data_IF_324615821097
#
_entry.id   IF_324615821097
#
_cell.length_a   1.000
_cell.length_b   1.000
_cell.length_c   1.000
_cell.angle_alpha   90.00
_cell.angle_beta   90.00
_cell.angle_gamma   90.00
#
_symmetry.space_group_name_H-M   'P 1'
#
loop_
_entity.id
_entity.type
_entity.pdbx_description
1 polymer ?
#
# COMPACT_ATOMS: atom_id res chain seq x y z
N UNK A 1 17.12 8.94 -2.58
CA UNK A 1 15.74 8.28 -3.40
C UNK A 1 14.25 7.91 -3.08
N UNK A 2 13.36 8.67 -3.81
CA UNK A 2 12.07 8.55 -3.25
C UNK A 2 11.38 7.74 -3.65
N UNK A 3 10.70 6.84 -2.16
CA UNK A 3 9.57 6.01 -2.43
C UNK A 3 9.15 6.19 -3.68
N UNK A 4 8.60 4.95 -4.19
CA UNK A 4 6.99 5.10 -5.06
C UNK A 4 5.70 4.68 -4.32
N UNK A 5 5.03 5.62 -4.86
CA UNK A 5 3.53 4.80 -3.70
C UNK A 5 2.66 4.83 -5.25
N UNK A 6 2.00 3.82 -5.22
CA UNK A 6 0.47 3.47 -6.22
C UNK A 6 -0.79 3.93 -5.04
N UNK A 7 -1.37 4.87 -5.65
CA UNK A 7 -2.91 5.27 -5.37
C UNK A 7 -3.39 4.90 -5.41
N UNK A 8 -4.61 4.26 -5.05
CA UNK A 8 -5.76 3.88 -6.10
C UNK A 8 -7.00 4.05 -5.56
N UNK A 9 -7.73 4.98 -5.77
CA UNK A 9 -9.12 5.35 -5.31
C UNK A 9 -10.08 6.27 -6.76
N UNK A 10 -11.08 5.97 -6.54
CA UNK A 10 -12.03 6.20 -7.59
C UNK A 10 -12.83 7.29 -7.76
N UNK A 11 -13.03 8.07 -6.32
CA UNK A 11 -13.00 9.66 -6.00
C UNK A 11 -11.81 10.55 -6.87
N UNK A 12 -12.52 11.37 -7.49
CA UNK A 12 -11.04 12.52 -8.29
C UNK A 12 -10.44 12.88 -7.15
N UNK A 13 -11.71 13.53 -6.30
CA UNK A 13 -11.38 14.63 -5.61
C UNK A 13 -10.15 13.90 -4.65
N UNK A 14 -10.62 13.23 -3.88
CA UNK A 14 -9.90 12.58 -2.62
C UNK A 14 -8.39 11.70 -3.22
N UNK A 15 -8.22 11.19 -4.66
CA UNK A 15 -6.84 11.04 -5.42
C UNK A 15 -6.17 12.23 -5.48
N UNK A 16 -6.78 12.81 -5.78
CA UNK A 16 -5.98 14.67 -6.14
C UNK A 16 -5.26 14.80 -4.83
N UNK A 17 -6.19 15.38 -4.11
CA UNK A 17 -5.85 15.54 -2.49
C UNK A 17 -4.63 14.94 -1.92
N UNK A 18 -5.11 13.36 -1.83
CA UNK A 18 -3.74 12.89 -1.34
C UNK A 18 -2.38 12.55 -2.18
N UNK A 19 -2.73 12.61 -3.53
CA UNK A 19 -1.59 12.55 -3.96
C UNK A 19 -0.57 13.76 -3.81
N UNK A 20 -1.47 15.04 -3.90
CA UNK A 20 -0.69 16.15 -3.41
C UNK A 20 0.12 15.91 -1.82
N UNK A 21 -0.80 15.30 -1.02
CA UNK A 21 -0.30 15.34 -0.21
C UNK A 21 1.17 14.14 -0.03
N UNK A 22 1.13 13.25 -0.05
CA UNK A 22 2.20 12.27 -0.28
C UNK A 22 2.90 12.81 -1.27
N UNK A 23 2.86 13.73 -2.73
CA UNK A 23 3.93 14.20 -3.33
C UNK A 23 4.62 15.09 -2.07
N UNK A 24 4.48 16.11 -1.33
CA UNK A 24 4.76 17.04 -0.58
C UNK A 24 5.55 16.19 0.48
N UNK A 25 5.15 14.95 1.01
CA UNK A 25 6.07 14.45 1.99
C UNK A 25 7.07 13.54 0.83
N UNK A 26 7.03 13.90 -0.32
CA UNK A 26 8.57 13.53 -0.60
C UNK A 26 8.62 11.94 -1.38
N UNK A 27 7.46 11.32 -1.73
CA UNK A 27 6.87 10.44 -2.33
C UNK A 27 6.93 10.66 -4.03
N UNK A 28 7.24 9.29 -4.96
CA UNK A 28 7.25 10.00 -6.21
C UNK A 28 5.92 8.70 -6.23
N UNK A 29 4.57 9.36 -6.79
CA UNK A 29 3.01 8.89 -6.43
C UNK A 29 2.19 8.59 -7.47
N UNK A 30 2.28 7.56 -8.16
CA UNK A 30 0.94 6.98 -9.74
C UNK A 30 0.10 6.97 -8.50
N UNK A 31 -0.92 7.06 -10.21
CA UNK A 31 -2.33 6.61 -9.50
C UNK A 31 -3.46 5.90 -10.29
N UNK A 32 -4.15 5.34 -9.60
CA UNK A 32 -5.18 4.30 -10.08
C UNK A 32 -6.74 4.49 -9.75
N UNK A 33 -7.87 4.80 -11.08
CA UNK A 33 -8.83 4.90 -10.57
C UNK A 33 -9.77 4.11 -10.34
N UNK A 34 -9.49 2.83 -11.23
CA UNK A 34 -10.32 1.20 -10.46
C UNK A 34 -9.26 0.05 -10.58
N UNK A 35 -9.84 -0.67 -10.36
CA UNK A 35 -8.98 -2.14 -9.46
C UNK A 35 -8.09 -2.18 -11.03
N UNK A 36 -8.93 -2.37 -12.44
CA UNK A 36 -8.09 -2.68 -13.62
C UNK A 36 -7.03 -2.19 -14.17
N UNK A 37 -6.98 -0.87 -13.71
CA UNK A 37 -5.93 0.19 -13.70
C UNK A 37 -4.69 -0.29 -12.66
N UNK A 38 -5.62 -0.12 -11.36
CA UNK A 38 -4.56 -0.61 -10.54
C UNK A 38 -3.61 -1.96 -10.42
N UNK A 39 -4.17 -2.84 -10.61
CA UNK A 39 -3.37 -3.78 -11.33
C UNK A 39 -2.14 -3.98 -12.31
N UNK A 40 -2.89 -3.27 -13.48
CA UNK A 40 -1.55 -2.62 -14.91
C UNK A 40 -0.59 -1.89 -14.16
N UNK A 41 -0.84 -0.95 -13.28
CA UNK A 41 0.44 -0.04 -13.12
C UNK A 41 1.12 -0.47 -12.26
N UNK A 42 0.21 -1.11 -11.04
CA UNK A 42 1.11 -1.87 -10.23
C UNK A 42 2.60 -2.74 -10.67
N UNK A 43 1.91 -4.01 -11.91
CA UNK A 43 2.95 -4.75 -12.39
C UNK A 43 3.59 -4.03 -13.32
N UNK A 44 3.34 -2.89 -14.12
CA UNK A 44 4.20 -2.21 -14.78
C UNK A 44 5.39 -1.11 -14.27
N UNK A 45 4.75 -0.93 -13.11
CA UNK A 45 5.86 0.17 -12.05
C UNK A 45 6.74 -0.17 -11.17
N UNK A 46 6.09 -1.12 -10.41
CA UNK A 46 6.04 -1.87 -9.43
C UNK A 46 6.57 -0.77 -8.27
N UNK A 47 5.79 -0.79 -7.52
CA UNK A 47 5.66 0.83 -6.48
C UNK A 47 6.18 0.01 -5.28
N UNK A 48 7.02 0.59 -4.22
CA UNK A 48 7.17 0.24 -3.27
C UNK A 48 5.88 -0.12 -2.22
N UNK A 49 5.07 0.69 -2.01
CA UNK A 49 4.08 0.47 -1.28
C UNK A 49 2.57 0.92 -2.27
N UNK A 50 1.16 0.22 -1.91
CA UNK A 50 -0.15 0.54 -2.59
C UNK A 50 -0.91 0.93 -1.59
N UNK A 51 -1.68 2.39 -2.23
CA UNK A 51 -2.96 2.76 -1.09
C UNK A 51 -4.05 1.78 -2.25
N UNK A 52 -4.71 1.27 -1.24
CA UNK A 52 -5.87 0.81 -1.99
C UNK A 52 -6.99 0.79 -1.57
N UNK A 53 -8.13 1.31 -2.08
CA UNK A 53 -9.33 1.82 -1.41
C UNK A 53 -9.91 0.42 -1.83
N UNK A 54 -11.09 0.20 -1.08
CA UNK A 54 -11.78 -0.99 -1.00
C UNK A 54 -12.97 -0.96 -1.62
N UNK A 55 -13.66 0.22 -2.26
CA UNK A 55 -14.44 0.87 -2.75
C UNK A 55 -14.16 0.89 -4.61
N UNK A 56 -13.98 0.20 -5.40
CA UNK A 56 -13.75 0.32 -6.19
C UNK A 56 -14.80 -0.02 -7.17
N UNK A 57 -14.77 0.56 -8.70
CA UNK A 57 -15.33 -0.17 -9.77
C UNK A 57 -14.65 -1.20 -10.76
N UNK A 58 -15.03 -1.83 -11.66
CA UNK A 58 -14.45 -3.55 -11.71
C UNK A 58 -14.30 -3.97 -11.53
N UNK A 59 -13.26 -4.12 -10.65
CA UNK A 59 -12.92 -5.21 -9.37
C UNK A 59 -12.63 -4.56 -8.29
N UNK A 60 -13.19 -5.33 -7.31
CA UNK A 60 -12.84 -4.83 -6.04
C UNK A 60 -12.34 -4.83 -5.19
N UNK A 61 -11.99 -3.97 -4.05
CA UNK A 61 -10.79 -3.64 -3.50
C UNK A 61 -10.22 -5.04 -2.55
N UNK A 62 -10.85 -5.64 -2.36
CA UNK A 62 -10.55 -7.29 -2.06
C UNK A 62 -9.96 -7.76 -2.88
N UNK A 63 -10.67 -8.38 -3.58
CA UNK A 63 -10.03 -8.96 -5.23
C UNK A 63 -8.86 -8.54 -6.18
N UNK A 64 -8.63 -7.12 -5.75
CA UNK A 64 -7.27 -6.16 -6.60
C UNK A 64 -6.56 -7.09 -5.28
N UNK A 65 -6.72 -6.54 -4.17
CA UNK A 65 -5.83 -7.24 -3.38
C UNK A 65 -5.21 -8.93 -3.36
N UNK A 66 -6.27 -9.39 -3.55
CA UNK A 66 -5.79 -11.20 -3.78
C UNK A 66 -5.19 -11.01 -5.10
N UNK A 67 -5.90 -10.31 -5.90
CA UNK A 67 -4.89 -10.59 -7.54
C UNK A 67 -3.62 -10.28 -7.46
N UNK A 68 -2.84 -9.32 -6.09
CA UNK A 68 -1.61 -8.40 -5.88
C UNK A 68 -0.97 -9.36 -5.45
N UNK A 69 -1.82 -10.38 -4.55
CA UNK A 69 -0.80 -11.14 -3.80
C UNK A 69 -0.54 -12.71 -4.32
N UNK A 70 -1.37 -12.93 -5.76
CA UNK A 70 -1.56 -13.94 -5.90
C UNK A 70 -0.45 -14.22 -7.37
N UNK A 71 0.00 -13.14 -7.64
CA UNK A 71 1.13 -12.34 -8.69
C UNK A 71 2.46 -12.93 -8.01
N UNK A 72 3.00 -13.43 -8.17
CA UNK A 72 4.71 -13.18 -7.80
C UNK A 72 5.81 -11.56 -8.07
N UNK A 73 5.15 -11.21 -9.27
CA UNK A 73 5.59 -9.82 -9.39
C UNK A 73 5.31 -8.90 -8.12
N UNK A 74 4.23 -9.14 -8.19
CA UNK A 74 3.55 -7.61 -6.84
C UNK A 74 3.53 -8.55 -5.34
N UNK A 75 3.63 -9.49 -5.43
CA UNK A 75 2.59 -10.37 -3.69
C UNK A 75 3.58 -9.85 -2.93
N UNK A 76 5.18 -9.25 -2.89
CA UNK A 76 5.67 -8.54 -1.56
C UNK A 76 5.40 -7.25 -1.59
N UNK A 77 4.75 -6.55 -2.39
CA UNK A 77 4.74 -5.25 -2.36
C UNK A 77 3.54 -4.98 -1.24
N UNK A 78 3.73 -4.44 0.24
CA UNK A 78 3.26 -4.00 1.06
C UNK A 78 1.90 -3.00 0.58
N UNK A 79 0.31 -3.70 1.32
CA UNK A 79 -0.60 -2.92 0.58
C UNK A 79 -1.25 -2.36 1.88
N UNK A 80 -1.70 -1.16 2.01
CA UNK A 80 -2.21 -0.27 2.72
C UNK A 80 -4.36 -0.30 2.39
N UNK A 81 -4.84 -0.67 3.34
CA UNK A 81 -6.32 -0.84 3.14
C UNK A 81 -6.79 0.39 3.32
N UNK A 82 -7.34 1.30 2.48
CA UNK A 82 -8.28 2.33 2.77
C UNK A 82 -9.71 2.01 2.67
N UNK A 83 -10.23 2.43 3.80
CA UNK A 83 -12.18 1.98 3.92
C UNK A 83 -12.72 3.07 4.39
N UNK A 84 -13.65 3.49 4.50
CA UNK A 84 -14.87 4.17 4.99
C UNK A 84 -15.57 3.40 5.69
N UNK A 85 -15.17 2.12 5.94
CA UNK A 85 -16.48 1.03 6.50
C UNK A 85 -15.68 0.61 8.09
N UNK A 86 -16.12 0.45 9.03
CA UNK A 86 -15.90 0.29 10.12
C UNK A 86 -15.14 -0.86 10.28
N UNK A 87 -14.22 -0.72 11.32
CA UNK A 87 -13.15 -1.52 11.79
C UNK A 87 -13.10 -3.43 11.72
N UNK A 88 -14.62 -3.77 11.12
CA UNK A 88 -15.54 -5.07 11.61
C UNK A 88 -14.62 -6.05 10.40
N UNK A 89 -14.27 -5.27 9.18
CA UNK A 89 -13.41 -5.93 8.32
C UNK A 89 -12.35 -5.82 8.26
N UNK A 90 -11.48 -5.35 9.23
CA UNK A 90 -9.47 -5.24 9.75
C UNK A 90 -9.34 -6.80 9.82
N UNK A 91 -9.58 -7.65 10.23
CA UNK A 91 -8.93 -8.88 10.73
C UNK A 91 -9.06 -9.88 8.74
N UNK A 92 -9.92 -9.41 8.17
CA UNK A 92 -10.42 -10.60 7.36
C UNK A 92 -9.13 -9.68 6.23
N UNK A 93 -8.93 -8.24 6.08
CA UNK A 93 -8.17 -7.72 5.23
C UNK A 93 -6.56 -7.98 5.57
N UNK A 94 -6.34 -8.17 6.65
CA UNK A 94 -4.73 -8.41 7.49
C UNK A 94 -4.58 -9.95 6.78
N UNK A 95 -5.31 -10.99 7.18
CA UNK A 95 -5.18 -11.85 7.04
C UNK A 95 -5.45 -12.46 5.14
N UNK A 96 -5.84 -11.45 4.16
CA UNK A 96 -5.46 -11.44 2.80
C UNK A 96 -4.50 -10.75 2.31
N UNK A 97 -4.01 -10.46 3.38
CA UNK A 97 -2.08 -10.18 3.13
C UNK A 97 -2.08 -8.52 2.99
N UNK A 98 -3.17 -7.74 3.48
CA UNK A 98 -2.79 -6.21 3.71
C UNK A 98 -1.82 -6.00 5.06
N UNK A 99 -1.15 -5.45 4.78
CA UNK A 99 -0.14 -4.58 5.63
C UNK A 99 -0.59 -3.59 6.57
N UNK A 100 -1.43 -2.94 6.61
CA UNK A 100 -2.27 -2.65 7.40
C UNK A 100 -3.52 -1.78 6.80
N UNK A 101 -4.81 -1.58 7.81
CA UNK A 101 -5.99 -1.08 7.22
C UNK A 101 -5.98 0.77 7.84
N UNK A 102 -6.31 1.78 7.06
CA UNK A 102 -6.27 2.77 7.56
C UNK A 102 -8.09 3.72 7.21
N UNK A 103 -8.66 4.04 7.86
CA UNK A 103 -9.92 4.34 7.95
C UNK A 103 -9.81 5.91 7.12
N UNK A 104 -10.78 5.75 6.11
CA UNK A 104 -10.74 6.99 4.93
C UNK A 104 -11.50 8.33 5.53
N UNK A 105 -12.68 7.98 6.53
CA UNK A 105 -13.21 9.36 7.11
C UNK A 105 -11.79 10.01 7.95
N UNK A 106 -10.55 9.48 8.52
CA UNK A 106 -10.21 9.82 9.21
C UNK A 106 -9.34 11.30 8.25
N UNK A 107 -9.00 10.84 7.37
CA UNK A 107 -8.61 11.30 5.95
C UNK A 107 -9.00 12.51 5.87
N UNK A 108 -10.59 12.58 5.84
CA UNK A 108 -11.37 13.95 5.30
C UNK A 108 -11.43 14.76 6.17
N UNK A 109 -11.61 14.39 7.67
CA UNK A 109 -11.95 15.91 8.60
C UNK A 109 -10.36 16.06 9.79
N UNK A 110 -9.40 15.00 9.02
CA UNK A 110 -8.16 15.28 9.75
C UNK A 110 -7.13 16.44 9.13
N UNK A 111 -7.14 17.57 10.11
CA UNK A 111 -6.39 18.75 9.75
C UNK A 111 -4.80 18.77 9.77
N UNK A 112 -4.25 17.31 10.44
CA UNK A 112 -2.72 16.98 10.26
C UNK A 112 -2.95 16.03 8.83
N UNK A 113 -2.51 16.68 8.06
CA UNK A 113 -2.59 16.20 6.19
C UNK A 113 -1.36 15.49 6.37
N UNK A 114 -0.65 15.18 7.72
CA UNK A 114 0.90 14.30 7.36
C UNK A 114 0.22 12.68 7.79
N UNK A 115 -0.92 12.20 8.51
CA UNK A 115 -1.40 11.24 9.36
C UNK A 115 -0.99 9.87 8.30
N UNK A 116 -1.25 10.47 6.92
CA UNK A 116 -1.45 9.04 5.93
C UNK A 116 0.21 9.15 5.64
N UNK A 117 0.86 10.44 5.06
CA UNK A 117 2.18 10.08 5.03
C UNK A 117 3.07 9.41 6.25
N UNK A 118 2.24 9.71 7.34
CA UNK A 118 3.27 9.41 8.06
C UNK A 118 3.06 7.13 8.48
N UNK A 119 1.70 6.81 7.89
CA UNK A 119 1.85 6.00 8.09
C UNK A 119 1.90 5.03 6.82
N UNK A 120 2.26 5.72 5.65
CA UNK A 120 3.25 5.29 4.66
C UNK A 120 4.27 4.84 5.28
N UNK A 121 5.31 5.76 5.88
CA UNK A 121 6.73 5.71 6.35
C UNK A 121 6.85 4.84 6.99
N UNK A 122 5.84 4.82 8.24
CA UNK A 122 6.31 3.53 9.42
C UNK A 122 6.19 2.18 8.37
N UNK A 123 5.01 2.01 7.76
CA UNK A 123 5.02 0.62 6.87
C UNK A 123 6.00 0.15 5.80
N UNK A 124 6.63 1.43 5.45
CA UNK A 124 7.87 1.02 4.79
C UNK A 124 8.83 1.27 5.55
N UNK A 125 9.09 1.28 6.56
CA UNK A 125 10.48 1.53 7.44
C UNK A 125 10.48 -0.18 8.16
N UNK A 126 8.69 -0.50 8.57
CA UNK A 126 8.87 -2.24 8.61
C UNK A 126 8.98 -2.95 7.99
N UNK A 127 8.73 -3.27 6.48
CA UNK A 127 9.05 -3.85 5.42
C UNK A 127 10.78 -3.36 5.41
N UNK A 128 11.27 -2.62 5.30
CA UNK A 128 12.87 -2.72 4.85
C UNK A 128 13.75 -3.32 6.30
N UNK A 129 12.68 -2.45 7.64
CA UNK A 129 13.75 -3.65 8.66
C UNK A 129 13.44 -5.18 8.94
N UNK A 130 12.72 -5.54 8.01
CA UNK A 130 12.35 -7.59 7.95
C UNK A 130 13.06 -8.17 7.21
N UNK A 131 13.52 -7.15 5.94
CA UNK A 131 14.09 -7.54 4.80
C UNK A 131 15.51 -7.23 5.06
N UNK A 132 16.12 -6.26 5.89
CA UNK A 132 17.66 -6.26 6.42
C UNK A 132 17.69 -7.67 7.40
N UNK A 133 16.39 -7.80 8.55
CA UNK A 133 17.02 -8.92 9.64
C UNK A 133 16.87 -10.48 8.30
N UNK A 134 15.86 -10.82 7.02
CA UNK A 134 16.17 -11.60 6.32
C UNK A 134 17.73 -11.74 5.72
N UNK A 135 17.94 -10.63 5.41
CA UNK A 135 19.30 -10.64 4.99
C UNK A 135 20.31 -11.20 5.62
N UNK A 136 20.54 -10.71 6.93
CA UNK A 136 21.41 -11.14 8.11
C UNK A 136 20.92 -12.70 8.65
N UNK A 137 19.98 -12.59 8.45
CA UNK A 137 19.98 -14.05 8.96
C UNK A 137 20.13 -15.35 7.83
N UNK A 138 20.03 -14.76 6.12
CA UNK A 138 20.57 -15.72 5.03
C UNK A 138 22.24 -15.85 5.41
N UNK A 139 22.90 -14.61 5.47
CA UNK A 139 24.19 -14.27 5.61
C UNK A 139 24.97 -15.22 6.57
N UNK A 140 23.99 -15.31 7.81
CA UNK A 140 24.47 -16.05 8.89
C UNK A 140 24.48 -17.33 8.84
N UNK A 141 23.31 -17.84 8.15
CA UNK A 141 23.04 -19.52 7.93
C UNK A 141 24.47 -19.86 6.86
N UNK A 142 24.59 -18.92 5.67
CA UNK A 142 25.41 -19.52 4.54
C UNK A 142 26.73 -19.71 5.53
N UNK A 143 27.47 -18.56 6.38
CA UNK A 143 28.38 -18.73 7.07
C UNK A 143 28.71 -20.13 8.43
N UNK A 144 27.34 -20.56 8.70
CA UNK A 144 27.30 -21.86 9.27
C UNK A 144 27.40 -22.79 8.45
N UNK A 145 27.17 -22.64 6.83
CA UNK A 145 27.27 -24.07 5.93
C UNK A 145 28.97 -24.55 5.86
N UNK A 146 29.44 -23.65 6.30
CA UNK A 146 31.02 -23.87 5.90
C UNK A 146 31.85 -24.94 7.17
#
# INVERSE_FOLDING_TARGET
>A
MNAKVLLVDDSKFLRMANERILSRAGFEVSTAADGEEALRVAHDKLPDIILLDMMLPKISGPDVLKALKANPATMDIPVIVLSSLSQKNEEKLLAAGAAAYFEKSTLALDKDSNSLAATVETVLSRVNHQKNLDLRLLALAAKKSH
#
